data_IF_206809493557
#
_entry.id   IF_206809493557
#
_cell.length_a   1.000
_cell.length_b   1.000
_cell.length_c   1.000
_cell.angle_alpha   90.00
_cell.angle_beta   90.00
_cell.angle_gamma   90.00
#
_symmetry.space_group_name_H-M   'P 1'
#
loop_
_entity.id
_entity.type
_entity.pdbx_description
1 polymer ?
#
# COMPACT_ATOMS: atom_id res chain seq x y z
N UNK A 1 -9.17 -14.19 0.84
CA UNK A 1 -8.93 -12.29 1.08
C UNK A 1 -8.10 -11.97 0.25
N UNK A 2 -7.99 -11.26 -0.64
CA UNK A 2 -6.81 -11.03 -1.52
C UNK A 2 -5.96 -9.65 -0.63
N UNK A 3 -4.91 -10.03 -0.37
CA UNK A 3 -3.96 -9.34 0.29
C UNK A 3 -2.81 -8.78 -0.28
N UNK A 4 -2.82 -7.55 0.03
CA UNK A 4 -1.58 -6.80 -1.17
C UNK A 4 -1.16 -5.65 -0.12
N UNK A 5 0.53 -5.57 -0.34
CA UNK A 5 1.47 -4.75 -0.28
C UNK A 5 1.17 -3.26 -1.01
N UNK A 6 1.51 -2.10 -0.94
CA UNK A 6 1.82 -0.99 -1.94
C UNK A 6 3.18 -0.22 -0.99
N UNK A 7 4.64 -0.43 -1.33
CA UNK A 7 5.61 -0.46 -1.61
C UNK A 7 5.71 1.07 -3.01
N UNK A 8 6.52 2.29 -2.05
CA UNK A 8 6.43 3.49 -3.37
C UNK A 8 5.24 4.59 -3.34
N UNK A 9 4.31 4.09 -2.36
CA UNK A 9 3.08 4.19 -2.65
C UNK A 9 2.70 5.49 -3.17
N UNK A 10 3.28 6.48 -3.18
CA UNK A 10 2.70 7.85 -3.28
C UNK A 10 1.56 8.23 -2.77
N UNK A 11 0.58 8.79 -3.38
CA UNK A 11 -0.84 9.11 -3.20
C UNK A 11 -1.68 8.09 -3.11
N UNK A 12 -1.37 6.75 -3.50
CA UNK A 12 -1.96 5.62 -3.50
C UNK A 12 -2.57 5.02 -4.76
N UNK A 13 -2.26 5.68 -5.98
CA UNK A 13 -2.56 5.46 -7.05
C UNK A 13 -3.09 3.81 -7.26
N UNK A 14 -2.14 2.88 -7.19
CA UNK A 14 -2.11 1.60 -7.25
C UNK A 14 -3.18 0.87 -6.03
N UNK A 15 -3.09 1.28 -4.97
CA UNK A 15 -4.23 0.88 -4.10
C UNK A 15 -5.29 0.97 -4.40
N UNK A 16 -6.04 2.52 -4.86
CA UNK A 16 -7.31 2.44 -5.52
C UNK A 16 -7.86 1.88 -6.88
N UNK A 17 -6.37 1.58 -7.20
CA UNK A 17 -6.90 0.48 -8.68
C UNK A 17 -7.29 -0.85 -8.13
N UNK A 18 -6.59 -1.71 -7.24
CA UNK A 18 -6.97 -2.54 -6.93
C UNK A 18 -8.19 -2.79 -6.12
N UNK A 19 -8.24 -1.81 -5.06
CA UNK A 19 -9.54 -1.31 -4.42
C UNK A 19 -11.15 -1.26 -5.57
N UNK A 20 -10.50 -0.75 -6.45
CA UNK A 20 -11.39 -0.63 -7.54
C UNK A 20 -12.03 -1.78 -8.27
N UNK A 21 -10.66 -2.44 -8.72
CA UNK A 21 -11.18 -3.66 -9.70
C UNK A 21 -11.79 -5.09 -8.78
N UNK A 22 -11.08 -5.29 -7.25
CA UNK A 22 -12.10 -6.02 -6.34
C UNK A 22 -13.25 -5.82 -5.84
N UNK A 23 -13.10 -4.46 -5.94
CA UNK A 23 -14.62 -3.84 -5.86
C UNK A 23 -15.65 -4.47 -7.15
N UNK A 24 -15.12 -4.20 -8.02
CA UNK A 24 -16.36 -4.74 -9.53
C UNK A 24 -16.15 -6.39 -9.66
N UNK A 25 -15.71 -6.88 -9.47
CA UNK A 25 -15.61 -8.17 -8.90
C UNK A 25 -16.49 -9.00 -7.83
N UNK A 26 -16.83 -8.32 -7.02
CA UNK A 26 -16.97 -8.79 -5.83
C UNK A 26 -16.08 -9.31 -5.04
N UNK A 27 -14.73 -9.49 -5.24
CA UNK A 27 -13.83 -10.21 -4.07
C UNK A 27 -13.10 -9.16 -2.65
N UNK A 28 -12.94 -10.22 -2.09
CA UNK A 28 -12.42 -9.48 -1.07
C UNK A 28 -11.16 -9.27 -0.75
N UNK A 29 -10.80 -8.00 -0.34
CA UNK A 29 -9.75 -7.68 -0.14
C UNK A 29 -8.80 -6.43 0.64
N UNK A 30 -7.42 -6.31 1.12
CA UNK A 30 -7.04 -6.20 2.13
C UNK A 30 -5.76 -5.35 2.07
N UNK A 31 -5.36 -3.62 2.04
CA UNK A 31 -4.21 -3.50 2.37
C UNK A 31 -3.16 -3.78 3.38
N UNK A 32 -2.09 -4.82 3.49
CA UNK A 32 -1.73 -4.73 4.98
C UNK A 32 -0.74 -4.37 5.15
N UNK A 33 0.01 -3.54 4.16
CA UNK A 33 1.25 -3.10 4.11
C UNK A 33 1.48 -1.66 2.95
N UNK A 34 1.87 -0.88 3.77
CA UNK A 34 2.34 0.37 2.27
C UNK A 34 3.77 1.23 3.22
N UNK A 35 4.55 1.33 1.79
CA UNK A 35 5.85 2.10 2.68
C UNK A 35 5.82 3.65 1.25
N UNK A 36 6.50 4.81 1.97
CA UNK A 36 6.53 5.90 0.91
C UNK A 36 7.58 6.83 2.22
N UNK A 37 8.50 7.36 1.90
CA UNK A 37 9.72 7.91 2.44
C UNK A 37 9.30 9.62 2.31
N UNK A 38 8.26 10.20 1.47
CA UNK A 38 7.83 11.35 0.83
C UNK A 38 6.92 11.99 2.22
N UNK A 39 7.00 12.73 2.79
CA UNK A 39 6.02 13.24 3.87
C UNK A 39 4.69 13.56 3.67
N UNK A 40 4.88 14.36 2.59
CA UNK A 40 3.61 15.07 2.23
C UNK A 40 2.68 14.27 1.05
N UNK A 41 3.40 12.94 0.21
CA UNK A 41 2.58 11.65 -0.06
C UNK A 41 1.82 11.05 1.14
N UNK A 42 2.61 10.86 2.04
CA UNK A 42 2.07 10.27 3.64
C UNK A 42 1.21 10.77 3.76
N UNK A 43 1.13 12.20 3.78
CA UNK A 43 -0.08 12.66 4.38
C UNK A 43 -1.21 12.98 3.72
N UNK A 44 -1.49 13.03 2.40
CA UNK A 44 -2.39 12.41 1.39
C UNK A 44 -2.79 11.07 1.50
N UNK A 45 -1.83 10.31 1.73
CA UNK A 45 -2.29 9.19 1.81
C UNK A 45 -3.10 8.60 2.91
N UNK A 46 -3.00 9.40 3.95
CA UNK A 46 -3.73 8.78 5.95
C UNK A 46 -4.59 9.83 5.50
N UNK A 47 -4.88 11.01 4.43
CA UNK A 47 -6.11 11.93 4.65
C UNK A 47 -7.41 10.41 3.74
N UNK A 48 -7.15 10.20 2.50
CA UNK A 48 -7.64 9.29 1.54
C UNK A 48 -7.58 7.99 2.25
N UNK A 49 -7.29 7.30 2.72
CA UNK A 49 -6.87 5.78 3.18
C UNK A 49 -7.05 5.41 4.96
N UNK A 50 -6.50 7.27 5.70
CA UNK A 50 -6.67 7.02 7.07
C UNK A 50 -5.93 5.83 7.83
N UNK A 51 -4.72 5.70 6.55
CA UNK A 51 -3.14 4.58 6.96
C UNK A 51 -2.21 5.78 6.73
N UNK A 52 -0.85 5.53 7.60
CA UNK A 52 0.24 6.12 7.22
C UNK A 52 1.08 5.19 6.92
N UNK A 53 1.47 5.31 5.46
CA UNK A 53 2.46 4.24 5.24
C UNK A 53 4.27 4.37 5.87
N UNK A 54 4.88 3.38 6.28
CA UNK A 54 5.81 2.99 7.07
C UNK A 54 6.91 3.80 7.06
N UNK A 55 7.19 4.67 6.12
CA UNK A 55 8.24 5.28 5.70
C UNK A 55 9.46 4.85 5.06
N UNK A 56 10.89 5.07 5.27
CA UNK A 56 11.84 4.59 4.48
C UNK A 56 11.63 3.00 4.63
N UNK A 57 11.40 2.52 3.44
CA UNK A 57 11.45 0.47 3.21
C UNK A 57 12.59 0.27 3.50
N UNK A 58 14.03 1.37 3.56
CA UNK A 58 15.31 0.38 3.60
C UNK A 58 15.93 0.17 4.62
N UNK A 59 14.89 0.58 6.18
CA UNK A 59 14.86 0.60 7.27
C UNK A 59 13.71 -0.70 7.48
N UNK A 60 12.52 -1.23 7.15
CA UNK A 60 12.34 -1.92 7.44
C UNK A 60 13.12 -3.41 7.29
N UNK A 61 12.69 -4.75 8.42
CA UNK A 61 12.86 -5.81 8.32
C UNK A 61 12.14 -6.45 7.34
N UNK A 62 12.59 -7.01 6.55
CA UNK A 62 12.21 -7.84 5.63
C UNK A 62 11.06 -8.66 6.25
N UNK A 63 11.27 -9.59 7.57
CA UNK A 63 10.68 -10.38 7.92
C UNK A 63 9.47 -9.47 8.87
N UNK A 64 9.37 -8.64 8.71
CA UNK A 64 8.15 -7.69 9.53
C UNK A 64 7.27 -7.53 8.27
N UNK A 65 7.53 -7.99 6.76
CA UNK A 65 6.45 -7.45 6.46
C UNK A 65 5.42 -8.29 6.91
N UNK A 66 4.33 -8.27 6.46
CA UNK A 66 3.23 -9.21 6.53
C UNK A 66 3.08 -10.28 5.18
N UNK A 67 2.47 -11.06 5.28
CA UNK A 67 2.06 -12.29 4.31
C UNK A 67 0.84 -11.79 3.20
N UNK A 68 1.60 -11.59 1.89
CA UNK A 68 0.53 -10.92 0.90
C UNK A 68 0.79 -11.41 -0.28
N UNK A 69 -0.64 -11.80 -0.98
CA UNK A 69 -0.93 -12.46 -2.31
C UNK A 69 -0.11 -11.37 -3.68
N UNK A 70 0.06 -9.80 -3.37
CA UNK A 70 0.77 -9.48 -4.54
C UNK A 70 1.19 -8.22 -3.98
N UNK A 71 2.28 -8.00 -4.26
CA UNK A 71 3.32 -6.64 -4.35
C UNK A 71 3.44 -6.00 -5.73
N UNK A 72 2.72 -4.63 -5.08
CA UNK A 72 2.98 -3.70 -5.56
C UNK A 72 4.23 -2.51 -5.42
N UNK A 73 4.66 -2.23 -6.34
CA UNK A 73 6.05 -1.45 -6.06
C UNK A 73 6.13 -0.07 -7.42
N UNK A 74 6.65 1.33 -6.89
CA UNK A 74 6.90 1.92 -7.96
C UNK A 74 7.92 2.50 -7.83
N UNK A 75 8.59 1.82 -8.02
CA UNK A 75 10.71 2.54 -8.18
C UNK A 75 10.95 3.59 -8.21
N UNK A 76 11.61 4.13 -7.95
CA UNK A 76 12.34 5.19 -8.53
C UNK A 76 12.74 5.08 -10.25
#
# INVERSE_FOLDING_TARGET
MIKFIALFSGTGAFRLAIERICRNYNLPWECVSGSDIDLDAQKIYLENFGEIPTGDITKVDENDIPDHDILLACFP
#
